data_IF_710557236285
#
_entry.id   IF_710557236285
#
_cell.length_a   1.000
_cell.length_b   1.000
_cell.length_c   1.000
_cell.angle_alpha   90.00
_cell.angle_beta   90.00
_cell.angle_gamma   90.00
#
_symmetry.space_group_name_H-M   'P 1'
#
loop_
_entity.id
_entity.type
_entity.pdbx_description
1 polymer ?
#
# COMPACT_ATOMS: atom_id res chain seq x y z
N UNK A 1 10.07 22.83 10.78
CA UNK A 1 10.80 22.29 9.97
C UNK A 1 10.44 21.04 9.53
N UNK A 2 11.70 20.99 8.52
CA UNK A 2 11.25 20.58 7.00
C UNK A 2 11.58 18.38 8.06
N UNK A 3 10.52 18.03 7.78
CA UNK A 3 10.37 16.17 7.86
C UNK A 3 11.50 15.45 7.11
N UNK A 4 12.81 15.29 7.80
CA UNK A 4 13.60 14.48 6.84
C UNK A 4 13.83 12.91 6.58
N UNK A 5 12.39 12.34 7.65
CA UNK A 5 12.03 10.92 7.67
C UNK A 5 11.89 10.38 6.12
N UNK A 6 12.60 9.52 5.29
CA UNK A 6 12.58 8.88 3.70
C UNK A 6 10.48 8.91 3.68
N UNK A 7 10.05 8.75 2.49
CA UNK A 7 8.90 8.73 2.25
C UNK A 7 8.12 7.65 1.16
N UNK A 8 7.73 6.73 1.78
CA UNK A 8 7.25 5.82 0.87
C UNK A 8 6.04 4.99 0.18
N UNK A 9 5.82 5.70 -0.58
CA UNK A 9 4.36 5.03 -1.24
C UNK A 9 4.21 3.76 -2.24
N UNK A 10 3.34 3.34 -1.69
CA UNK A 10 2.78 1.66 -2.30
C UNK A 10 1.70 2.30 -2.67
N UNK A 11 1.36 1.87 -4.19
CA UNK A 11 0.63 2.12 -5.25
C UNK A 11 -0.17 0.83 -5.79
N UNK A 12 -1.30 0.91 -5.99
CA UNK A 12 -2.55 -0.77 -6.30
C UNK A 12 -2.94 -0.05 -7.29
N UNK A 13 -3.83 -1.05 -7.97
CA UNK A 13 -4.51 -0.23 -8.56
C UNK A 13 -6.25 0.03 -7.43
N UNK A 14 -6.53 -0.75 -6.74
CA UNK A 14 -7.60 -0.32 -5.95
C UNK A 14 -7.40 0.65 -4.07
N UNK A 15 -6.31 -0.03 -3.89
CA UNK A 15 -5.63 0.38 -2.87
C UNK A 15 -6.93 -0.15 -1.33
N UNK A 16 -7.06 -1.67 -1.92
CA UNK A 16 -7.97 -2.19 -0.72
C UNK A 16 -7.41 -3.46 -0.46
N UNK A 17 -5.77 -3.59 -1.29
CA UNK A 17 -5.62 -5.00 -0.27
C UNK A 17 -3.53 -4.69 -0.57
N UNK A 18 -3.39 -4.82 -1.32
CA UNK A 18 -1.88 -4.86 -1.54
C UNK A 18 -0.87 -3.97 -0.80
N UNK A 19 -1.30 -2.51 -1.60
CA UNK A 19 -0.82 -1.33 -1.03
C UNK A 19 -0.87 -1.28 0.66
N UNK A 20 -2.64 -1.53 1.08
CA UNK A 20 -2.65 -1.20 2.44
C UNK A 20 -1.87 -2.16 3.21
N UNK A 21 -2.27 -3.58 2.89
CA UNK A 21 -0.64 -4.56 3.54
C UNK A 21 0.55 -4.33 3.47
N UNK A 22 0.95 -3.40 2.18
CA UNK A 22 2.64 -3.05 2.16
C UNK A 22 2.84 -2.43 3.44
N UNK A 23 1.96 -0.98 3.28
CA UNK A 23 1.98 -0.04 4.05
C UNK A 23 1.52 0.09 5.53
N UNK A 24 1.04 -1.26 5.97
CA UNK A 24 0.78 -1.29 7.43
C UNK A 24 1.96 -2.28 7.66
N UNK A 25 2.36 -3.25 7.18
CA UNK A 25 3.86 -3.59 7.53
C UNK A 25 4.91 -3.26 7.66
N UNK A 26 5.10 -1.97 6.65
CA UNK A 26 6.73 -0.78 6.66
C UNK A 26 6.18 -0.25 8.02
N UNK A 27 5.07 0.19 8.57
CA UNK A 27 5.07 1.09 9.69
C UNK A 27 5.26 0.28 10.48
N UNK A 28 4.66 -0.81 10.71
CA UNK A 28 4.91 -2.06 12.02
C UNK A 28 6.66 -1.89 12.23
N UNK A 29 7.09 -2.40 11.69
CA UNK A 29 8.78 -3.08 10.74
C UNK A 29 9.32 -1.48 11.21
N UNK A 30 9.37 -0.34 10.59
CA UNK A 30 9.63 0.89 11.07
C UNK A 30 9.59 1.57 11.78
N UNK A 31 8.66 2.08 12.44
CA UNK A 31 8.07 2.93 13.48
C UNK A 31 7.74 4.03 12.73
N UNK A 32 8.71 5.37 13.55
CA UNK A 32 8.90 6.42 13.30
C UNK A 32 10.16 6.69 11.94
N UNK A 33 10.94 5.82 11.91
CA UNK A 33 11.85 6.24 10.75
C UNK A 33 11.29 6.70 9.70
N UNK A 34 10.04 6.44 8.93
CA UNK A 34 10.22 6.30 7.83
C UNK A 34 8.11 7.09 7.25
N UNK A 35 8.43 7.50 6.93
CA UNK A 35 6.68 8.38 6.45
C UNK A 35 6.16 7.25 5.27
N UNK A 36 4.87 6.36 5.82
CA UNK A 36 4.77 5.74 5.12
C UNK A 36 3.15 5.89 4.23
N UNK A 37 2.81 5.97 3.10
CA UNK A 37 1.70 5.98 2.06
C UNK A 37 1.28 4.89 1.43
N UNK A 38 -0.03 5.40 1.16
CA UNK A 38 -0.42 4.45 -0.44
C UNK A 38 -1.93 4.80 -0.74
N UNK A 39 -1.94 4.07 -1.75
CA UNK A 39 -2.66 5.40 -2.91
C UNK A 39 -2.94 3.81 -4.17
N UNK A 40 -4.26 4.22 -4.88
CA UNK A 40 -4.45 3.62 -5.74
C UNK A 40 -4.88 4.58 -6.73
N UNK A 41 -4.80 3.71 -8.30
CA UNK A 41 -5.22 4.53 -9.23
C UNK A 41 -6.91 4.60 -9.52
N UNK A 42 -7.63 3.26 -9.35
CA UNK A 42 -8.91 3.26 -9.42
C UNK A 42 -9.45 3.15 -7.74
N UNK A 43 -9.48 3.33 -6.99
CA UNK A 43 -9.24 3.17 -5.62
C UNK A 43 -11.18 2.43 -5.10
N UNK A 44 -11.08 1.29 -4.48
CA UNK A 44 -12.65 0.81 -4.14
C UNK A 44 -13.05 1.53 -3.03
N UNK A 45 -14.04 1.68 -2.98
CA UNK A 45 -15.03 2.37 -1.83
C UNK A 45 -14.75 2.02 -0.35
N UNK A 46 -13.91 0.52 -0.28
CA UNK A 46 -13.79 0.49 1.12
C UNK A 46 -12.42 -0.88 0.77
N UNK A 47 -11.99 -1.07 1.98
CA UNK A 47 -10.67 -2.28 2.10
C UNK A 47 -11.77 -3.60 2.44
N UNK A 48 -10.65 -4.04 1.08
CA UNK A 48 -11.23 -5.85 1.13
C UNK A 48 -11.60 -6.23 2.35
N UNK A 49 -12.41 -6.92 3.01
CA UNK A 49 -12.88 -7.47 4.24
C UNK A 49 -11.59 -8.89 4.14
N UNK A 50 -11.34 -10.01 3.57
CA UNK A 50 -10.23 -10.60 3.45
C UNK A 50 -8.92 -10.33 4.30
N UNK A 51 -9.15 -8.81 3.39
CA UNK A 51 -7.28 -8.46 4.05
C UNK A 51 -7.56 -7.77 5.32
N UNK A 52 -8.81 -7.11 5.86
CA UNK A 52 -8.69 -6.64 7.04
C UNK A 52 -8.63 -7.77 8.02
N UNK A 53 -9.01 -9.23 8.01
CA UNK A 53 -9.29 -10.17 8.69
C UNK A 53 -7.37 -11.01 8.73
N UNK A 54 -7.08 -10.94 7.44
CA UNK A 54 -5.10 -11.53 7.14
C UNK A 54 -4.69 -10.61 7.91
N UNK A 55 -4.55 -9.28 8.17
CA UNK A 55 -3.56 -8.32 8.77
C UNK A 55 -4.48 -8.46 10.25
N UNK A 56 -5.33 -8.48 10.69
CA UNK A 56 -5.87 -8.83 11.84
C UNK A 56 -4.99 -10.19 12.88
N UNK A 57 -5.01 -11.34 11.93
CA UNK A 57 -3.81 -12.05 12.53
C UNK A 57 -2.73 -12.06 12.59
N UNK A 58 -2.15 -10.87 12.35
CA UNK A 58 -1.00 -10.39 12.55
C UNK A 58 -0.88 -9.34 13.98
N UNK A 59 -2.04 -9.07 14.67
CA UNK A 59 -1.71 -7.91 15.47
C UNK A 59 -2.12 -7.01 14.73
N UNK A 60 -2.21 -6.56 13.25
CA UNK A 60 -2.38 -5.04 12.78
C UNK A 60 -3.98 -5.09 12.28
N UNK A 61 -4.99 -3.73 13.31
CA UNK A 61 -5.96 -3.50 12.84
C UNK A 61 -6.10 -2.17 12.08
N UNK A 62 -6.53 -2.63 10.65
CA UNK A 62 -6.83 -1.47 10.08
C UNK A 62 -8.01 -1.00 9.85
N UNK A 63 -9.24 -1.50 10.67
CA UNK A 63 -10.34 -0.25 10.58
C UNK A 63 -9.89 0.56 11.72
N UNK A 64 -8.94 0.22 12.84
CA UNK A 64 -8.64 0.64 13.90
C UNK A 64 -7.35 1.92 13.83
N UNK A 65 -7.11 1.50 12.46
CA UNK A 65 -6.22 2.89 12.62
C UNK A 65 -6.56 3.47 11.47
N UNK A 66 -7.81 3.84 10.71
CA UNK A 66 -8.49 4.35 9.98
C UNK A 66 -7.93 4.66 8.66
N UNK A 67 -7.13 2.82 8.31
CA UNK A 67 -7.49 2.63 6.83
C UNK A 67 -8.15 2.76 6.09
N UNK A 68 -8.33 3.14 4.62
CA UNK A 68 -9.35 3.64 3.69
C UNK A 68 -8.43 3.74 2.67
N UNK A 69 -9.15 3.38 1.41
CA UNK A 69 -8.84 3.54 0.23
C UNK A 69 -8.59 4.84 -0.26
N UNK A 70 -7.51 5.10 -0.99
CA UNK A 70 -7.20 6.45 -1.61
C UNK A 70 -6.72 6.27 -2.68
N UNK A 71 -7.55 8.29 -3.66
CA UNK A 71 -6.80 8.01 -4.84
C UNK A 71 -5.38 8.27 -4.77
N UNK A 72 -4.28 8.01 -5.75
CA UNK A 72 -3.42 8.57 -5.94
C UNK A 72 -3.00 9.96 -7.00
N UNK A 73 -2.48 11.13 -6.40
CA UNK A 73 -2.74 12.11 -6.29
C UNK A 73 -0.97 12.04 -6.75
N UNK A 74 -0.82 13.51 -7.42
CA UNK A 74 0.86 13.52 -7.62
C UNK A 74 1.27 14.67 -6.74
N UNK A 75 0.50 15.21 -5.38
CA UNK A 75 1.49 15.41 -4.57
C UNK A 75 1.98 14.40 -3.69
N UNK A 76 1.36 13.34 -3.68
CA UNK A 76 1.72 12.46 -3.05
C UNK A 76 3.02 11.76 -3.32
N UNK A 77 3.05 11.62 -4.92
CA UNK A 77 4.15 10.96 -5.28
C UNK A 77 5.32 12.05 -5.64
N UNK A 78 5.23 13.37 -5.47
CA UNK A 78 6.14 13.96 -5.95
C UNK A 78 6.53 14.31 -4.28
N UNK A 79 6.39 14.15 -3.05
CA UNK A 79 6.77 14.42 -1.50
C UNK A 79 7.31 12.59 -1.48
N UNK A 80 6.57 11.68 -2.11
CA UNK A 80 7.61 10.40 -2.15
C UNK A 80 9.36 10.43 -2.50
N UNK A 81 9.99 9.57 -1.87
CA UNK A 81 11.61 9.38 -1.95
C UNK A 81 11.55 7.87 -2.74
N UNK A 82 10.84 6.91 -2.89
CA UNK A 82 10.36 5.31 -2.71
C UNK A 82 9.27 5.61 -3.26
N UNK A 83 8.85 4.78 -4.50
CA UNK A 83 7.23 4.29 -5.03
C UNK A 83 7.34 3.25 -5.63
N UNK A 84 6.48 2.75 -4.78
CA UNK A 84 6.52 1.13 -5.21
C UNK A 84 5.19 1.02 -5.74
N UNK A 85 4.57 0.25 -7.02
CA UNK A 85 3.73 -0.40 -7.69
C UNK A 85 3.66 -1.87 -7.28
N UNK A 86 2.62 -2.02 -7.10
CA UNK A 86 2.08 -3.58 -6.90
C UNK A 86 1.25 -3.79 -7.92
N UNK A 87 1.51 -4.06 -9.32
CA UNK A 87 0.34 -4.38 -10.47
C UNK A 87 -0.23 -3.34 -11.13
N UNK A 88 0.01 -1.93 -10.63
CA UNK A 88 -1.06 -1.37 -11.68
C UNK A 88 -0.66 -1.00 -12.89
N UNK A 89 0.88 -1.43 -13.50
CA UNK A 89 1.20 -1.17 -14.61
C UNK A 89 0.79 -0.16 -15.01
N UNK A 90 0.36 0.18 -16.49
CA UNK A 90 0.78 1.76 -16.90
C UNK A 90 -0.19 2.57 -16.73
N UNK A 91 -0.78 2.32 -15.51
CA UNK A 91 -1.84 3.31 -14.66
C UNK A 91 -0.90 3.98 -13.84
N UNK A 92 -0.17 3.63 -13.61
CA UNK A 92 0.50 4.14 -12.33
C UNK A 92 1.82 5.17 -13.17
N UNK A 93 1.60 6.46 -12.96
CA UNK A 93 2.67 7.49 -13.54
C UNK A 93 4.05 7.20 -13.11
N UNK A 94 5.00 7.72 -13.99
CA UNK A 94 6.22 7.96 -13.53
C UNK A 94 6.96 9.13 -13.45
N UNK A 95 7.76 9.94 -12.21
CA UNK A 95 7.81 10.80 -12.17
C UNK A 95 9.82 10.99 -12.12
N UNK A 96 10.71 11.57 -12.48
CA UNK A 96 11.77 11.22 -12.68
C UNK A 96 12.04 12.04 -11.17
N UNK A 97 13.40 11.36 -10.65
CA UNK A 97 13.90 12.14 -9.86
C UNK A 97 13.72 10.77 -8.86
N UNK A 98 12.59 9.91 -8.73
CA UNK A 98 12.32 9.24 -7.63
C UNK A 98 12.80 8.10 -7.92
N UNK A 99 12.67 6.56 -6.89
CA UNK A 99 13.35 5.55 -7.00
C UNK A 99 11.98 5.29 -7.27
N UNK A 100 11.62 4.07 -7.94
CA UNK A 100 10.73 3.38 -8.47
C UNK A 100 11.02 1.78 -8.69
N UNK A 101 9.91 0.88 -7.89
CA UNK A 101 10.33 -0.35 -7.41
C UNK A 101 8.59 -1.08 -8.34
N UNK A 102 9.04 -2.32 -8.97
CA UNK A 102 7.59 -2.93 -9.23
C UNK A 102 7.24 -4.60 -8.72
N UNK A 103 6.58 -4.67 -7.81
CA UNK A 103 6.51 -5.72 -7.05
C UNK A 103 5.53 -6.13 -7.79
N UNK A 104 5.41 -7.60 -8.44
CA UNK A 104 4.67 -8.46 -8.89
C UNK A 104 4.12 -8.93 -8.41
N UNK A 105 2.73 -9.36 -7.74
CA UNK A 105 1.84 -9.79 -6.27
C UNK A 105 0.50 -9.78 -7.40
N UNK A 106 -0.36 -11.61 -6.77
CA UNK A 106 -1.40 -11.77 -7.44
C UNK A 106 -2.23 -10.72 -6.93
N UNK A 107 -3.48 -10.06 -7.42
CA UNK A 107 -4.68 -9.46 -6.87
C UNK A 107 -5.09 -10.15 -6.21
N UNK A 108 -5.62 -9.88 -4.30
CA UNK A 108 -6.80 -10.39 -3.78
C UNK A 108 -7.99 -10.41 -4.11
N UNK A 109 -8.50 -9.51 -5.07
CA UNK A 109 -10.03 -9.41 -5.18
C UNK A 109 -10.31 -10.09 -5.71
N UNK A 110 -11.49 -10.63 -4.95
CA UNK A 110 -12.39 -11.96 -5.40
C UNK A 110 -11.69 -12.92 -4.59
N UNK A 111 -10.55 -12.95 -3.83
CA UNK A 111 -9.75 -14.44 -2.66
C UNK A 111 -10.17 -14.57 -1.73
N UNK A 112 -10.69 -15.23 -1.23
CA UNK A 112 -10.83 -15.82 0.03
C UNK A 112 -9.46 -15.49 1.32
N UNK A 113 -9.70 -15.97 2.40
CA UNK A 113 -8.74 -15.42 3.35
C UNK A 113 -7.33 -15.94 2.86
N UNK A 114 -7.45 -17.34 2.62
CA UNK A 114 -6.29 -18.29 2.39
C UNK A 114 -5.75 -17.30 1.16
N UNK A 115 -5.85 -17.36 0.08
CA UNK A 115 -5.19 -16.40 -1.34
C UNK A 115 -4.90 -15.37 -0.47
N UNK A 116 -5.58 -14.46 0.38
CA UNK A 116 -4.80 -13.20 0.91
C UNK A 116 -3.84 -13.09 1.82
N UNK A 117 -3.50 -14.23 2.28
CA UNK A 117 -2.61 -14.63 3.35
C UNK A 117 -1.56 -15.15 2.59
N UNK A 118 -1.26 -15.57 1.44
CA UNK A 118 -0.18 -16.45 0.71
C UNK A 118 0.26 -14.64 -0.32
N UNK A 119 -0.84 -13.79 -0.54
CA UNK A 119 0.34 -12.79 -0.92
C UNK A 119 0.52 -11.99 0.08
N UNK A 120 -0.10 -11.37 1.33
CA UNK A 120 0.18 -10.74 2.47
C UNK A 120 1.92 -11.53 2.69
N UNK A 121 2.22 -12.66 3.06
CA UNK A 121 3.28 -13.30 3.32
C UNK A 121 4.37 -13.38 2.21
N UNK A 122 3.81 -12.29 0.92
CA UNK A 122 5.21 -12.47 0.20
C UNK A 122 5.05 -10.80 0.11
N UNK A 123 4.32 -10.28 0.61
CA UNK A 123 5.13 -8.94 0.92
C UNK A 123 6.12 -8.30 1.68
#
# INVERSE_FOLDING_TARGET
>A
MTDTRPEVLFVCVHNAGRSQMAAALLARHAGDTVVVRSAGSEPAEDINPAVVEAMAELGIDLRAAGAHPKRLDEAAVTASDVVITMGCGDACPIFPGKRYEDWKLDDPAGQGVEGVRAIRDEI
#
